data_IF_852238143874
#
_entry.id   IF_852238143874
#
_cell.length_a   1.000
_cell.length_b   1.000
_cell.length_c   1.000
_cell.angle_alpha   90.00
_cell.angle_beta   90.00
_cell.angle_gamma   90.00
#
_symmetry.space_group_name_H-M   'P 1'
#
loop_
_entity.id
_entity.type
_entity.pdbx_description
1 polymer ?
#
# COMPACT_ATOMS: atom_id res chain seq x y z
N UNK A 1 7.15 1.97 -26.06
CA UNK A 1 7.59 2.78 -25.20
C UNK A 1 9.38 3.41 -24.81
N UNK A 2 9.75 4.17 -25.00
CA UNK A 2 11.16 4.65 -24.67
C UNK A 2 11.35 4.10 -23.44
N UNK A 3 12.48 4.54 -22.91
CA UNK A 3 13.22 4.28 -21.78
C UNK A 3 12.65 5.61 -20.41
N UNK A 4 13.10 6.89 -21.07
CA UNK A 4 12.23 7.87 -20.34
C UNK A 4 10.68 8.01 -19.65
N UNK A 5 9.68 7.40 -21.00
CA UNK A 5 8.40 7.29 -20.37
C UNK A 5 8.26 6.38 -19.43
N UNK A 6 9.06 4.68 -19.70
CA UNK A 6 8.82 4.02 -18.02
C UNK A 6 9.27 4.93 -16.74
N UNK A 7 10.55 5.23 -17.52
CA UNK A 7 10.80 5.87 -15.89
C UNK A 7 9.98 6.81 -15.29
N UNK A 8 9.54 8.02 -16.18
CA UNK A 8 8.03 8.60 -15.68
C UNK A 8 7.06 7.91 -15.00
N UNK A 9 6.79 6.48 -15.73
CA UNK A 9 5.43 6.17 -15.05
C UNK A 9 6.18 5.19 -14.04
N UNK A 10 7.21 5.01 -13.69
CA UNK A 10 7.81 4.66 -12.12
C UNK A 10 7.35 5.72 -11.49
N UNK A 11 8.16 6.74 -11.15
CA UNK A 11 8.65 7.75 -10.87
C UNK A 11 7.50 8.95 -10.08
N UNK A 12 6.42 8.80 -11.17
CA UNK A 12 4.53 8.82 -10.98
C UNK A 12 4.10 8.84 -9.34
N UNK A 13 3.99 9.92 -9.05
CA UNK A 13 3.18 9.86 -7.87
C UNK A 13 2.39 8.45 -7.55
N UNK A 14 2.25 7.76 -6.91
CA UNK A 14 2.63 7.90 -5.42
C UNK A 14 4.13 7.27 -4.77
N UNK A 15 5.20 6.85 -5.67
CA UNK A 15 6.27 7.09 -5.72
C UNK A 15 7.14 8.18 -4.92
N UNK A 16 7.45 7.36 -3.82
CA UNK A 16 8.59 8.52 -3.27
C UNK A 16 9.88 8.33 -2.78
N UNK A 17 10.23 6.67 -3.30
CA UNK A 17 11.92 6.71 -3.15
C UNK A 17 12.25 5.13 -4.52
N UNK A 18 13.07 5.61 -4.60
CA UNK A 18 14.05 4.44 -5.55
C UNK A 18 15.40 4.07 -5.12
N UNK A 19 15.63 3.05 -4.77
CA UNK A 19 16.88 2.68 -4.88
C UNK A 19 17.58 1.76 -5.42
N UNK A 20 18.70 2.60 -6.35
CA UNK A 20 18.49 4.06 -6.85
C UNK A 20 18.02 3.82 -7.60
N UNK A 21 17.77 5.13 -8.63
CA UNK A 21 17.29 5.80 -9.73
C UNK A 21 18.50 5.36 -10.72
N UNK A 22 19.43 4.96 -10.74
CA UNK A 22 20.57 4.99 -11.99
C UNK A 22 20.54 3.45 -11.67
N UNK A 23 20.48 2.49 -11.27
CA UNK A 23 20.16 1.09 -10.91
C UNK A 23 18.65 0.91 -11.63
N UNK A 24 17.68 1.80 -11.48
CA UNK A 24 16.45 1.31 -12.42
C UNK A 24 16.36 1.54 -13.52
N UNK A 25 17.04 2.36 -13.80
CA UNK A 25 17.92 2.65 -15.61
C UNK A 25 18.55 1.80 -16.36
N UNK A 26 19.67 1.36 -15.42
CA UNK A 26 20.00 0.33 -15.83
C UNK A 26 19.68 -1.21 -15.92
N UNK A 27 18.80 -1.07 -15.20
CA UNK A 27 17.81 -2.43 -15.62
C UNK A 27 16.86 -2.39 -16.66
N UNK A 28 16.42 -1.31 -16.81
CA UNK A 28 15.29 -1.08 -17.79
C UNK A 28 15.57 -0.78 -19.17
N UNK A 29 17.51 -0.81 -19.75
CA UNK A 29 18.09 -0.50 -20.98
C UNK A 29 18.61 -2.17 -20.76
N UNK A 30 18.34 -3.20 -20.30
CA UNK A 30 19.47 -4.28 -19.93
C UNK A 30 17.97 -5.31 -19.61
N UNK A 31 16.80 -5.35 -19.65
CA UNK A 31 15.95 -6.57 -19.02
C UNK A 31 14.99 -5.93 -19.53
N UNK A 32 14.13 -6.54 -20.87
CA UNK A 32 13.21 -5.96 -21.61
C UNK A 32 11.84 -6.36 -20.48
N UNK A 33 12.01 -7.48 -19.60
CA UNK A 33 10.67 -7.17 -18.83
C UNK A 33 10.93 -7.48 -17.38
N UNK A 34 11.43 -6.80 -16.31
CA UNK A 34 11.77 -6.40 -14.87
C UNK A 34 10.68 -7.50 -14.34
N UNK A 35 10.40 -8.56 -13.43
CA UNK A 35 10.10 -8.81 -12.42
C UNK A 35 9.72 -7.60 -11.60
N UNK A 36 7.96 -7.47 -11.07
CA UNK A 36 8.11 -6.63 -9.98
C UNK A 36 7.39 -7.51 -8.77
N UNK A 37 7.65 -7.47 -7.46
CA UNK A 37 6.49 -8.04 -6.87
C UNK A 37 6.20 -6.76 -5.89
N UNK A 38 4.84 -7.19 -4.97
CA UNK A 38 4.48 -6.14 -3.68
C UNK A 38 3.61 -7.74 -2.75
N UNK A 39 4.29 -7.56 -1.57
CA UNK A 39 3.69 -8.69 -0.85
C UNK A 39 2.43 -7.99 0.07
N UNK A 40 1.06 -8.45 0.40
CA UNK A 40 0.40 -7.83 1.21
C UNK A 40 0.29 -9.13 2.36
N UNK A 41 0.09 -8.56 3.68
CA UNK A 41 -0.72 -9.56 4.81
C UNK A 41 -1.91 -9.54 4.66
N UNK A 42 -2.10 -10.54 5.01
CA UNK A 42 -4.13 -10.91 4.97
C UNK A 42 -4.63 -10.59 6.07
N UNK A 43 -5.23 -9.43 6.13
CA UNK A 43 -5.11 -8.64 7.73
C UNK A 43 -6.60 -7.98 7.81
N UNK A 44 -7.75 -8.30 6.96
CA UNK A 44 -9.16 -7.74 6.80
C UNK A 44 -9.56 -7.08 5.55
N UNK A 45 -10.26 -6.27 5.66
CA UNK A 45 -10.65 -5.43 4.46
C UNK A 45 -9.65 -4.48 4.39
N UNK A 46 -10.14 -4.65 2.83
CA UNK A 46 -8.56 -3.42 2.02
C UNK A 46 -9.16 -2.33 2.26
N UNK A 47 -8.80 -1.24 2.27
CA UNK A 47 -8.69 0.08 2.59
C UNK A 47 -7.92 0.60 1.18
N UNK A 48 -8.13 2.03 0.91
CA UNK A 48 -7.65 2.69 -0.33
C UNK A 48 -5.86 2.71 -0.09
N UNK A 49 -5.45 2.96 0.66
CA UNK A 49 -3.67 2.64 0.98
C UNK A 49 -3.06 1.05 0.38
N UNK A 50 -4.42 -0.19 0.81
CA UNK A 50 -3.46 -1.43 0.13
C UNK A 50 -3.73 -1.39 -1.14
N UNK A 51 -5.30 -1.48 -1.73
CA UNK A 51 -5.64 -1.31 -2.99
C UNK A 51 -5.46 -0.56 -4.09
N UNK A 52 -5.93 0.80 -3.61
CA UNK A 52 -5.65 2.11 -4.21
C UNK A 52 -4.66 2.66 -4.95
N UNK A 53 -3.62 3.17 -4.03
CA UNK A 53 -2.22 3.56 -3.24
C UNK A 53 -1.85 2.33 -4.15
N UNK A 54 -1.18 1.26 -3.91
CA UNK A 54 -0.62 0.19 -4.07
C UNK A 54 -0.99 -0.13 -5.72
N UNK A 55 -2.13 -0.38 -5.90
CA UNK A 55 -2.61 -0.46 -7.42
C UNK A 55 -2.53 0.48 -8.66
N UNK A 56 -2.15 1.92 -8.20
CA UNK A 56 -2.02 2.44 -9.01
C UNK A 56 -0.48 2.62 -9.77
N UNK A 57 0.15 1.92 -8.61
CA UNK A 57 1.77 2.13 -9.49
C UNK A 57 1.72 -0.04 -9.45
N UNK A 58 0.80 -0.40 -9.39
CA UNK A 58 1.19 -1.79 -10.03
C UNK A 58 0.88 -1.48 -11.31
N UNK A 59 -0.43 -0.61 -11.88
CA UNK A 59 -1.03 -0.20 -13.48
C UNK A 59 -0.27 0.34 -13.72
N UNK A 60 0.84 1.45 -13.34
CA UNK A 60 1.91 2.07 -14.05
C UNK A 60 3.20 1.26 -14.49
N UNK A 61 3.16 0.31 -13.77
CA UNK A 61 4.66 -0.84 -13.74
C UNK A 61 3.92 -1.96 -15.24
N UNK A 62 2.68 -1.85 -15.10
CA UNK A 62 2.20 -2.89 -16.06
C UNK A 62 2.18 -2.38 -17.53
N UNK A 63 1.91 -0.83 -17.31
CA UNK A 63 1.92 0.10 -18.43
C UNK A 63 2.94 0.07 -19.15
N UNK A 64 4.33 -0.01 -17.56
CA UNK A 64 5.79 0.31 -18.73
C UNK A 64 6.54 -0.82 -19.16
N UNK A 65 5.76 -2.05 -19.55
CA UNK A 65 5.73 -3.55 -19.46
C UNK A 65 6.48 -4.45 -18.62
N UNK A 66 6.34 -4.46 -17.39
CA UNK A 66 6.90 -4.96 -16.18
C UNK A 66 6.42 -5.71 -16.02
N UNK A 67 6.25 -7.31 -15.26
CA UNK A 67 6.04 -8.34 -15.54
C UNK A 67 5.31 -7.89 -13.82
N UNK A 68 4.21 -7.61 -13.41
CA UNK A 68 3.85 -7.49 -11.95
C UNK A 68 2.94 -8.64 -11.25
N UNK A 69 3.28 -8.83 -9.78
CA UNK A 69 2.93 -9.72 -9.11
C UNK A 69 2.33 -9.23 -7.72
N UNK A 70 1.35 -9.76 -6.98
CA UNK A 70 0.60 -9.27 -5.74
C UNK A 70 1.16 -10.82 -4.84
N UNK A 71 1.99 -10.51 -4.08
CA UNK A 71 2.12 -11.95 -3.75
C UNK A 71 1.18 -11.63 -2.20
N UNK A 72 0.45 -12.67 -1.77
CA UNK A 72 -0.52 -12.81 -0.98
C UNK A 72 0.09 -14.02 0.36
N UNK A 73 0.71 -12.84 1.10
CA UNK A 73 1.57 -13.39 2.43
C UNK A 73 0.99 -14.17 3.63
N UNK A 74 0.38 -15.04 3.24
CA UNK A 74 -0.41 -16.14 4.00
C UNK A 74 0.56 -16.74 5.59
N UNK A 75 1.55 -17.08 5.44
CA UNK A 75 2.52 -17.37 6.17
C UNK A 75 3.27 -16.41 6.98
N UNK A 76 3.10 -15.49 6.41
CA UNK A 76 3.40 -14.16 6.66
C UNK A 76 2.16 -13.47 7.74
N UNK A 77 1.35 -13.66 7.70
CA UNK A 77 -0.14 -13.43 7.85
C UNK A 77 -0.11 -14.08 8.88
N UNK A 78 0.07 -15.59 9.14
CA UNK A 78 -0.07 -16.11 10.37
C UNK A 78 1.22 -15.35 11.87
N UNK A 79 2.23 -15.72 11.03
CA UNK A 79 2.89 -15.66 12.00
C UNK A 79 2.54 -14.15 12.48
N UNK A 80 2.78 -12.95 11.91
CA UNK A 80 1.94 -11.64 12.61
C UNK A 80 0.36 -12.10 13.03
N UNK A 81 0.30 -13.36 13.60
CA UNK A 81 -1.25 -13.18 14.13
C UNK A 81 -2.52 -12.62 14.08
N UNK A 82 -2.45 -12.76 12.51
CA UNK A 82 -3.44 -11.85 11.73
C UNK A 82 -4.91 -13.40 11.48
N UNK A 83 -6.00 -12.62 11.51
CA UNK A 83 -7.25 -13.27 12.18
C UNK A 83 -7.17 -14.65 13.44
N UNK A 84 -6.39 -14.40 14.29
CA UNK A 84 -5.86 -15.15 15.31
C UNK A 84 -5.36 -16.12 15.41
N UNK A 85 -4.30 -16.08 14.42
CA UNK A 85 -3.44 -17.19 13.64
C UNK A 85 -3.65 -18.74 13.42
N UNK A 86 -5.54 -18.32 12.79
CA UNK A 86 -6.02 -19.18 11.94
C UNK A 86 -5.75 -19.01 10.08
N UNK A 87 -4.86 -20.62 9.87
CA UNK A 87 -4.37 -20.30 8.67
C UNK A 87 -5.77 -20.88 7.51
N UNK A 88 -6.54 -20.67 7.94
CA UNK A 88 -7.49 -21.63 7.36
C UNK A 88 -8.44 -20.31 6.52
N UNK A 89 -8.98 -19.56 7.75
CA UNK A 89 -9.64 -18.29 7.48
C UNK A 89 -8.60 -17.05 6.46
N UNK A 90 -6.95 -17.38 7.11
CA UNK A 90 -6.28 -16.69 6.23
C UNK A 90 -6.47 -17.27 4.68
N UNK A 91 -5.86 -17.77 4.42
CA UNK A 91 -6.20 -18.81 3.36
C UNK A 91 -7.29 -18.80 2.18
N UNK A 92 -8.56 -18.96 3.07
CA UNK A 92 -10.04 -18.25 2.63
C UNK A 92 -9.67 -17.20 2.41
N UNK A 93 -9.35 -15.70 3.32
CA UNK A 93 -9.03 -14.37 2.92
C UNK A 93 -8.27 -13.98 1.71
N UNK A 94 -7.34 -14.47 1.13
CA UNK A 94 -6.57 -14.34 0.08
C UNK A 94 -7.71 -14.84 -0.98
N UNK A 95 -8.50 -15.62 -1.17
CA UNK A 95 -9.49 -15.17 -2.20
C UNK A 95 -9.90 -13.59 -2.52
N UNK A 96 -10.10 -12.98 -1.36
CA UNK A 96 -10.77 -11.70 -1.84
C UNK A 96 -9.48 -10.84 -2.39
N UNK A 97 -8.75 -10.70 -1.05
CA UNK A 97 -7.55 -10.31 -2.23
C UNK A 97 -7.12 -10.51 -3.73
N UNK A 98 -7.02 -11.59 -4.32
CA UNK A 98 -6.84 -12.26 -5.26
C UNK A 98 -7.85 -11.21 -6.43
N UNK A 99 -9.03 -11.38 -6.20
CA UNK A 99 -10.20 -10.93 -6.62
C UNK A 99 -10.24 -9.24 -7.22
N UNK A 100 -9.84 -8.57 -6.08
CA UNK A 100 -9.79 -6.92 -5.50
C UNK A 100 -8.37 -6.74 -6.32
N UNK A 101 -7.43 -7.48 -6.63
CA UNK A 101 -6.19 -6.87 -7.62
C UNK A 101 -6.54 -7.57 -8.71
N UNK A 102 -7.14 -8.27 -8.88
CA UNK A 102 -6.99 -8.66 -10.48
C UNK A 102 -8.16 -8.04 -11.44
N UNK A 103 -9.00 -7.80 -10.34
CA UNK A 103 -10.21 -6.39 -10.83
C UNK A 103 -9.15 -5.50 -10.86
N UNK A 104 -9.18 -4.62 -10.09
CA UNK A 104 -8.30 -3.39 -9.90
C UNK A 104 -6.81 -3.24 -10.90
N UNK A 105 -6.09 -4.41 -10.80
CA UNK A 105 -5.28 -4.58 -11.81
C UNK A 105 -5.08 -5.48 -12.41
N UNK A 106 -5.58 -5.30 -13.74
CA UNK A 106 -5.87 -6.27 -14.82
C UNK A 106 -4.33 -6.65 -15.46
N UNK A 107 -3.95 -7.94 -15.25
CA UNK A 107 -2.54 -8.35 -16.00
C UNK A 107 -1.81 -8.56 -14.80
N UNK A 108 -2.32 -8.00 -13.50
CA UNK A 108 -1.60 -8.36 -12.32
C UNK A 108 -1.41 -10.30 -12.44
N UNK A 109 -0.26 -10.63 -11.83
CA UNK A 109 -0.19 -12.00 -11.83
C UNK A 109 -0.55 -12.50 -9.76
N UNK A 110 -1.48 -13.17 -9.49
CA UNK A 110 -1.60 -13.67 -8.02
C UNK A 110 -0.61 -14.57 -7.63
N UNK A 111 0.00 -15.05 -6.47
CA UNK A 111 0.45 -15.87 -5.95
C UNK A 111 0.56 -15.48 -4.57
N UNK A 112 -0.36 -17.48 -3.88
CA UNK A 112 0.00 -16.87 -2.31
C UNK A 112 1.59 -17.99 -1.81
N UNK A 113 1.65 -17.22 -0.79
CA UNK A 113 2.68 -17.48 0.34
C UNK A 113 2.80 -19.14 0.17
N UNK A 114 2.27 -20.11 0.29
CA UNK A 114 1.87 -21.09 0.74
C UNK A 114 2.84 -22.03 -1.05
N UNK A 115 2.32 -21.30 -2.21
CA UNK A 115 2.45 -22.18 -3.34
C UNK A 115 4.15 -22.06 -3.48
N UNK A 116 4.47 -20.79 -2.99
CA UNK A 116 6.11 -20.21 -3.02
C UNK A 116 6.88 -21.70 -1.96
N UNK A 117 6.56 -22.02 -1.18
CA UNK A 117 7.48 -22.65 -0.42
C UNK A 117 6.71 -23.95 0.04
N UNK A 118 6.07 -24.19 -0.61
CA UNK A 118 5.26 -25.72 -0.53
C UNK A 118 6.31 -26.48 -1.99
N UNK A 119 7.26 -27.84 -1.39
CA UNK A 119 8.11 -28.74 -1.93
C UNK A 119 9.36 -27.54 -2.78
N UNK A 120 9.91 -26.41 -1.63
CA UNK A 120 10.54 -25.87 -2.22
C UNK A 120 11.92 -26.17 -1.30
N UNK A 121 12.61 -26.79 -1.52
CA UNK A 121 13.76 -27.20 -0.50
C UNK A 121 14.82 -26.10 -0.55
N UNK A 122 14.80 -25.48 -2.16
CA UNK A 122 15.71 -24.60 -2.20
C UNK A 122 15.14 -22.87 -1.66
N UNK A 123 14.12 -22.65 -1.32
CA UNK A 123 13.65 -21.74 -0.55
C UNK A 123 14.37 -21.33 0.75
N UNK A 124 13.76 -22.48 1.69
CA UNK A 124 14.61 -23.46 2.87
C UNK A 124 15.94 -22.97 2.74
N UNK A 125 16.69 -23.67 2.06
CA UNK A 125 18.28 -23.67 2.31
C UNK A 125 18.92 -21.98 2.05
N UNK A 126 18.13 -21.36 1.13
CA UNK A 126 18.09 -19.85 0.78
C UNK A 126 18.21 -18.87 2.07
N UNK A 127 16.44 -19.24 2.74
CA UNK A 127 16.76 -18.44 4.34
C UNK A 127 17.61 -18.83 5.44
N UNK A 128 17.88 -20.35 5.42
CA UNK A 128 18.91 -20.20 6.32
C UNK A 128 20.60 -19.56 5.60
N UNK A 129 20.62 -19.74 4.76
CA UNK A 129 21.84 -19.20 4.29
C UNK A 129 21.82 -17.50 4.32
N UNK A 130 20.42 -16.94 3.92
CA UNK A 130 20.64 -15.32 4.15
C UNK A 130 20.24 -15.07 5.60
N UNK A 131 20.09 -15.60 6.68
CA UNK A 131 20.24 -16.00 8.18
C UNK A 131 21.39 -16.00 8.69
N UNK A 132 22.33 -16.78 8.26
CA UNK A 132 23.78 -16.60 8.43
C UNK A 132 24.40 -15.55 8.33
N UNK A 133 23.48 -14.25 7.13
CA UNK A 133 24.65 -12.85 7.41
C UNK A 133 23.62 -11.53 8.28
N UNK A 134 22.88 -12.04 9.15
CA UNK A 134 21.91 -11.51 10.33
C UNK A 134 22.37 -12.05 11.36
N UNK A 135 22.34 -10.57 12.10
CA UNK A 135 22.87 -10.91 13.68
C UNK A 135 21.31 -10.54 14.32
N UNK A 136 20.96 -10.68 15.65
CA UNK A 136 19.83 -11.09 16.02
C UNK A 136 19.66 -9.51 16.25
N UNK A 137 20.34 -8.48 16.55
CA UNK A 137 20.00 -7.20 16.57
C UNK A 137 19.49 -6.72 15.38
N UNK A 138 20.22 -7.02 14.17
CA UNK A 138 19.69 -6.47 12.88
C UNK A 138 18.18 -6.90 12.47
N UNK A 139 17.99 -8.43 13.08
CA UNK A 139 16.65 -8.98 13.14
C UNK A 139 15.48 -7.70 13.90
N UNK A 140 15.60 -7.44 15.06
CA UNK A 140 14.92 -7.09 16.12
C UNK A 140 14.41 -5.28 15.30
N UNK A 141 15.81 -4.49 14.83
CA UNK A 141 15.38 -3.48 14.01
C UNK A 141 14.70 -3.29 13.03
N UNK A 142 14.43 -4.75 12.11
CA UNK A 142 13.96 -4.96 11.20
C UNK A 142 12.45 -5.31 11.51
N UNK A 143 12.03 -5.69 12.80
CA UNK A 143 10.39 -5.74 12.56
C UNK A 143 9.52 -5.07 13.28
N UNK A 144 10.08 -3.73 12.67
CA UNK A 144 8.86 -2.39 12.40
C UNK A 144 8.44 -2.49 10.84
N UNK A 145 8.73 -3.88 10.12
CA UNK A 145 8.00 -3.86 8.69
C UNK A 145 7.21 -4.37 8.98
N UNK A 146 6.13 -5.37 9.75
CA UNK A 146 5.22 -5.96 10.51
C UNK A 146 4.77 -5.32 11.38
N UNK A 147 4.75 -4.18 11.51
CA UNK A 147 4.45 -3.02 12.42
C UNK A 147 4.70 -3.59 14.14
N UNK A 148 5.75 -4.41 14.22
CA UNK A 148 5.91 -4.75 15.78
C UNK A 148 7.10 -3.37 15.93
N UNK A 149 7.07 -3.81 17.27
CA UNK A 149 8.67 -3.02 18.14
C UNK A 149 9.22 -3.80 18.86
N UNK A 150 10.60 -3.28 19.13
CA UNK A 150 11.58 -4.69 20.01
C UNK A 150 11.14 -4.51 21.39
N UNK A 151 10.37 -4.12 21.97
CA UNK A 151 9.70 -3.51 23.51
C UNK A 151 8.11 -4.45 23.89
N UNK A 152 8.08 -5.61 22.48
CA UNK A 152 6.86 -6.34 22.48
C UNK A 152 6.86 -8.01 22.89
N UNK A 153 6.31 -8.36 23.62
CA UNK A 153 6.56 -10.04 23.63
C UNK A 153 6.14 -10.48 22.17
N UNK A 154 7.21 -10.72 21.83
CA UNK A 154 7.58 -11.87 20.65
C UNK A 154 7.83 -13.20 20.92
N UNK A 155 6.99 -13.68 20.13
CA UNK A 155 7.32 -15.15 19.51
C UNK A 155 8.17 -15.25 18.60
N UNK A 156 8.97 -16.85 18.61
CA UNK A 156 10.41 -17.22 17.19
C UNK A 156 9.56 -16.53 16.25
N UNK A 157 8.40 -17.39 15.80
CA UNK A 157 7.81 -17.06 14.24
C UNK A 157 8.49 -15.96 13.74
N UNK A 158 8.01 -14.85 14.74
CA UNK A 158 8.45 -13.02 14.32
C UNK A 158 9.78 -12.97 14.15
N UNK A 159 10.98 -13.52 14.53
CA UNK A 159 12.12 -13.46 13.87
C UNK A 159 12.56 -13.93 12.65
N UNK A 160 11.47 -14.48 12.36
CA UNK A 160 12.01 -15.29 10.66
C UNK A 160 11.14 -14.30 9.75
N UNK A 161 10.34 -13.66 10.34
CA UNK A 161 9.86 -12.77 9.28
C UNK A 161 10.76 -11.59 8.29
N UNK A 162 11.55 -11.16 8.60
CA UNK A 162 12.31 -10.24 7.96
C UNK A 162 13.29 -10.67 7.24
N UNK A 163 13.94 -12.08 7.48
CA UNK A 163 14.71 -12.76 6.50
C UNK A 163 13.90 -13.62 5.56
N UNK A 164 12.65 -14.27 5.94
CA UNK A 164 11.72 -14.89 4.92
C UNK A 164 11.33 -13.89 4.08
N UNK A 165 11.05 -12.50 4.25
CA UNK A 165 10.23 -11.14 3.47
C UNK A 165 11.44 -10.93 2.15
N UNK A 166 12.71 -11.08 2.74
CA UNK A 166 14.11 -10.47 1.88
C UNK A 166 14.68 -11.74 0.96
N UNK A 167 14.36 -13.09 1.78
CA UNK A 167 14.44 -13.91 0.40
C UNK A 167 13.25 -14.21 -0.17
N UNK A 168 12.30 -13.89 -0.05
CA UNK A 168 11.20 -13.86 -1.12
C UNK A 168 11.26 -12.87 -2.63
N UNK A 169 11.65 -11.86 -2.57
CA UNK A 169 12.60 -10.93 -3.61
C UNK A 169 12.99 -11.92 -4.89
N UNK A 170 13.80 -12.87 -3.76
CA UNK A 170 15.14 -13.64 -4.63
C UNK A 170 14.00 -14.46 -5.17
N UNK A 171 13.44 -15.19 -4.47
CA UNK A 171 12.61 -16.72 -4.41
C UNK A 171 11.58 -16.49 -5.82
N UNK A 172 10.98 -15.63 -5.50
CA UNK A 172 9.68 -14.83 -7.09
C UNK A 172 10.45 -14.39 -8.40
N UNK A 173 11.62 -14.07 -8.06
CA UNK A 173 12.45 -13.54 -8.91
C UNK A 173 12.13 -12.63 -9.42
N UNK A 174 11.74 -11.04 -8.01
CA UNK A 174 11.57 -9.91 -8.40
C UNK A 174 12.80 -9.23 -8.43
N UNK A 175 13.07 -8.18 -9.92
CA UNK A 175 13.71 -7.14 -10.28
C UNK A 175 13.41 -5.66 -9.01
N UNK A 176 12.51 -5.56 -9.19
CA UNK A 176 11.79 -4.37 -8.32
C UNK A 176 11.10 -4.87 -7.17
N UNK A 177 11.37 -5.03 -5.83
CA UNK A 177 10.73 -5.08 -5.15
C UNK A 177 9.78 -3.86 -4.49
N UNK A 178 8.08 -4.08 -4.51
CA UNK A 178 7.73 -2.60 -4.50
C UNK A 178 6.86 -2.94 -3.24
N UNK A 179 6.71 -1.48 -1.66
CA UNK A 179 6.36 -1.75 -0.97
C UNK A 179 6.07 -0.07 -0.67
N UNK A 180 5.44 -0.25 0.30
CA UNK A 180 5.14 1.30 0.84
C UNK A 180 6.44 1.78 1.69
N UNK A 181 6.58 2.99 2.48
CA UNK A 181 7.59 3.03 3.08
C UNK A 181 7.85 2.44 4.20
N UNK A 182 6.92 2.15 4.68
CA UNK A 182 7.49 0.87 5.78
C UNK A 182 7.96 -0.48 5.56
N UNK A 183 7.54 -0.78 4.16
CA UNK A 183 8.64 -2.04 4.06
C UNK A 183 9.97 -1.66 4.28
N UNK A 184 10.71 -0.19 3.13
CA UNK A 184 11.88 0.30 3.35
C UNK A 184 12.90 -0.49 3.72
N UNK A 185 13.11 -0.82 5.25
CA UNK A 185 13.88 -1.70 5.74
C UNK A 185 14.01 -3.32 5.44
N UNK A 186 13.06 -3.99 5.20
CA UNK A 186 13.34 -5.09 4.37
C UNK A 186 14.27 -5.03 3.06
N UNK A 187 13.63 -4.17 2.28
CA UNK A 187 14.10 -3.81 1.12
C UNK A 187 15.75 -3.50 1.22
N UNK A 188 16.00 -2.78 1.65
CA UNK A 188 17.49 -2.37 2.14
C UNK A 188 18.09 -3.48 2.79
N UNK A 189 17.53 -4.38 3.56
CA UNK A 189 18.08 -5.74 4.13
C UNK A 189 18.96 -6.65 3.02
N UNK A 190 17.83 -6.29 1.98
CA UNK A 190 17.81 -7.25 0.68
C UNK A 190 19.55 -7.08 0.00
N UNK A 191 19.26 -5.91 0.15
CA UNK A 191 20.31 -5.24 -1.29
C UNK A 191 21.70 -5.26 -0.48
N UNK A 192 21.43 -5.23 0.96
CA UNK A 192 22.85 -5.30 1.68
C UNK A 192 23.67 -6.78 2.09
N UNK A 193 22.58 -8.11 1.98
CA UNK A 193 22.85 -9.22 2.20
C UNK A 193 23.08 -9.43 0.69
N UNK A 194 22.00 -9.44 -0.36
CA UNK A 194 22.71 -9.91 -1.89
C UNK A 194 23.50 -10.17 -2.03
N UNK A 195 24.48 -9.39 -2.18
CA UNK A 195 26.14 -9.24 -3.00
C UNK A 195 26.73 -10.55 -1.74
N UNK A 196 26.54 -10.33 -0.84
CA UNK A 196 27.48 -11.46 0.35
C UNK A 196 26.76 -13.33 -0.74
N UNK A 197 25.96 -12.89 -0.94
CA UNK A 197 24.93 -14.22 -1.32
C UNK A 197 25.16 -14.84 -2.59
N UNK A 198 26.44 -13.80 -3.25
CA UNK A 198 26.18 -13.96 -4.93
C UNK A 198 25.05 -13.90 -6.01
N UNK A 199 23.73 -12.98 -4.93
CA UNK A 199 23.13 -12.44 -6.13
C UNK A 199 22.60 -10.68 -6.45
N UNK A 200 22.44 -10.87 -7.66
CA UNK A 200 22.26 -9.70 -7.93
C UNK A 200 21.26 -8.51 -7.05
N UNK A 201 21.73 -7.12 -6.66
CA UNK A 201 20.54 -6.60 -6.29
C UNK A 201 19.43 -5.63 -6.33
N UNK A 202 18.61 -5.81 -5.81
CA UNK A 202 17.22 -5.80 -6.65
C UNK A 202 17.28 -4.28 -6.45
N UNK A 203 16.08 -3.74 -7.26
CA UNK A 203 15.87 -1.87 -7.10
C UNK A 203 14.51 -1.92 -6.51
N UNK A 204 14.36 -1.07 -5.50
CA UNK A 204 13.21 -1.23 -4.80
C UNK A 204 12.43 -0.08 -5.19
N UNK A 205 11.21 -0.20 -4.94
CA UNK A 205 11.04 0.90 -5.34
C UNK A 205 9.77 1.50 -4.39
N UNK A 206 9.89 2.18 -3.67
CA UNK A 206 8.78 2.38 -1.84
C UNK A 206 7.41 3.54 -2.29
N UNK A 207 6.69 3.66 -2.21
CA UNK A 207 4.72 4.64 -2.18
C UNK A 207 4.41 5.05 -1.26
N UNK A 208 4.42 6.40 -1.37
CA UNK A 208 3.25 6.76 -0.02
C UNK A 208 2.65 5.89 0.73
N UNK A 209 2.78 6.62 2.02
CA UNK A 209 1.80 5.93 2.64
C UNK A 209 0.33 6.80 3.40
N UNK A 210 -0.51 6.59 2.79
CA UNK A 210 -1.77 7.28 2.73
C UNK A 210 -2.16 7.30 4.52
N UNK A 211 -2.53 8.31 5.14
CA UNK A 211 -2.60 8.62 6.36
C UNK A 211 -4.00 8.20 6.68
N UNK A 212 -4.39 7.83 7.89
CA UNK A 212 -5.75 7.45 8.53
C UNK A 212 -6.31 8.83 8.92
N UNK A 213 -8.03 8.66 8.96
CA UNK A 213 -8.18 10.21 8.95
C UNK A 213 -8.93 10.61 10.16
N UNK A 214 -7.70 10.06 11.15
CA UNK A 214 -8.06 10.68 12.01
C UNK A 214 -6.44 11.63 12.81
N UNK A 215 -6.91 12.73 13.56
CA UNK A 215 -5.88 13.63 13.66
C UNK A 215 -4.41 12.54 13.82
N UNK A 216 -3.42 13.29 13.31
CA UNK A 216 -2.15 12.74 13.26
C UNK A 216 -1.30 12.63 14.21
N UNK A 217 -0.73 11.67 14.57
CA UNK A 217 0.19 10.86 16.11
C UNK A 217 1.17 11.78 15.78
N UNK A 218 1.55 12.58 17.24
CA UNK A 218 2.06 13.47 17.32
C UNK A 218 3.50 12.85 18.20
N UNK A 219 4.33 12.56 17.58
CA UNK A 219 5.85 11.76 17.97
C UNK A 219 6.43 13.15 18.52
N UNK A 220 7.29 12.64 19.74
CA UNK A 220 8.86 13.52 20.06
C UNK A 220 9.90 14.09 18.84
N UNK A 221 10.14 12.66 18.05
CA UNK A 221 10.97 12.36 17.05
C UNK A 221 10.02 13.70 15.91
N UNK A 222 11.31 14.57 15.45
CA UNK A 222 11.17 15.37 14.14
C UNK A 222 11.16 14.37 12.57
N UNK A 223 11.39 13.69 12.41
CA UNK A 223 11.14 12.42 11.46
C UNK A 223 10.29 12.15 11.14
N UNK A 224 9.69 13.30 10.11
CA UNK A 224 8.17 13.60 9.05
C UNK A 224 8.19 11.86 8.97
N UNK A 225 8.65 10.88 8.29
CA UNK A 225 8.46 9.66 7.95
C UNK A 225 8.17 8.65 9.00
N UNK A 226 8.58 8.87 10.50
CA UNK A 226 7.95 7.86 11.42
C UNK A 226 6.97 8.85 11.79
N UNK A 227 6.11 9.75 11.59
CA UNK A 227 4.88 10.51 11.92
C UNK A 227 4.02 9.77 10.70
N UNK A 228 4.19 9.73 9.57
CA UNK A 228 3.47 9.39 8.89
C UNK A 228 3.54 7.55 9.05
N UNK A 229 4.30 6.82 9.04
CA UNK A 229 4.29 5.66 9.56
C UNK A 229 3.70 5.52 10.45
N UNK A 230 3.40 6.11 11.80
CA UNK A 230 2.56 6.29 13.00
C UNK A 230 1.25 6.55 12.50
N UNK A 231 0.86 7.35 11.69
CA UNK A 231 -0.61 7.94 10.94
C UNK A 231 -0.94 7.27 9.93
N UNK A 232 -0.81 5.98 9.73
CA UNK A 232 -1.29 5.97 8.07
C UNK A 232 -2.47 5.36 8.53
N UNK A 233 -3.20 4.93 7.61
CA UNK A 233 -4.34 4.14 7.48
C UNK A 233 -4.37 2.92 7.57
N UNK A 234 -5.37 2.36 9.04
CA UNK A 234 -5.25 1.29 9.50
C UNK A 234 -6.37 0.32 9.97
N UNK A 235 -6.56 -0.44 10.13
CA UNK A 235 -7.89 -1.70 10.17
C UNK A 235 -8.32 -1.46 11.80
N UNK A 236 -7.66 -0.90 12.62
CA UNK A 236 -7.65 -1.41 13.79
C UNK A 236 -8.59 -0.29 14.37
N UNK A 237 -8.73 0.48 13.50
CA UNK A 237 -9.93 1.79 14.08
C UNK A 237 -10.83 1.60 12.31
N UNK A 238 -11.70 1.11 12.24
CA UNK A 238 -12.30 1.32 11.12
C UNK A 238 -13.13 2.36 10.53
N UNK A 239 -13.16 3.14 11.55
CA UNK A 239 -13.84 4.94 11.24
C UNK A 239 -12.83 5.56 10.62
N UNK A 240 -11.46 5.27 10.69
CA UNK A 240 -9.83 5.41 10.16
C UNK A 240 -9.66 5.39 8.86
N UNK A 241 -10.32 4.44 8.40
CA UNK A 241 -10.37 4.09 7.12
C UNK A 241 -10.97 4.21 6.38
N UNK A 242 -10.88 4.26 4.78
CA UNK A 242 -11.81 4.05 3.79
C UNK A 242 -11.71 2.34 3.34
N UNK A 243 -12.89 2.00 3.75
CA UNK A 243 -12.86 0.78 2.15
C UNK A 243 -13.06 0.96 1.12
N UNK A 244 -12.89 0.08 0.31
CA UNK A 244 -12.63 -0.34 -1.27
C UNK A 244 -14.29 -0.31 -2.00
N UNK A 245 -15.04 -1.05 -0.47
CA UNK A 245 -16.68 -1.40 -1.04
C UNK A 245 -17.70 -0.29 0.38
N UNK A 246 -17.00 0.57 0.78
CA UNK A 246 -17.73 1.45 1.74
C UNK A 246 -18.59 1.90 0.52
N UNK A 247 -20.09 2.18 0.86
CA UNK A 247 -20.96 3.01 0.47
C UNK A 247 -20.52 4.35 0.55
N UNK A 248 -21.38 4.68 -0.39
CA UNK A 248 -21.06 7.11 -0.66
C UNK A 248 -21.86 7.39 0.84
N UNK A 249 -22.72 6.80 1.78
CA UNK A 249 -22.78 7.58 3.66
C UNK A 249 -21.57 7.42 4.15
N UNK A 250 -21.09 5.91 3.81
CA UNK A 250 -20.12 5.48 4.50
C UNK A 250 -18.52 6.93 4.61
N UNK A 251 -18.63 6.51 3.08
CA UNK A 251 -17.57 7.48 2.84
C UNK A 251 -17.75 8.80 3.22
N UNK A 252 -18.86 9.29 2.83
CA UNK A 252 -19.78 10.89 3.88
C UNK A 252 -19.14 11.06 5.44
N UNK A 253 -19.40 9.75 5.71
CA UNK A 253 -19.77 10.07 7.72
C UNK A 253 -18.87 10.08 7.69
N UNK A 254 -17.67 8.91 7.19
CA UNK A 254 -15.94 9.74 7.43
C UNK A 254 -15.14 10.35 7.70
N UNK A 255 -15.68 10.67 5.95
CA UNK A 255 -14.62 12.12 5.99
C UNK A 255 -15.48 13.39 6.40
N UNK A 256 -16.29 13.53 6.97
CA UNK A 256 -17.06 14.15 7.52
C UNK A 256 -16.07 14.28 9.02
N UNK A 257 -15.90 13.57 9.51
CA UNK A 257 -15.19 13.31 10.48
C UNK A 257 -13.93 13.25 10.81
N UNK A 258 -13.33 13.24 9.51
CA UNK A 258 -11.78 13.25 9.53
C UNK A 258 -11.44 14.72 9.86
N UNK A 259 -9.70 14.50 10.56
CA UNK A 259 -8.86 15.68 10.32
C UNK A 259 -8.86 16.47 9.08
N UNK A 260 -9.05 17.83 9.40
CA UNK A 260 -8.85 18.50 7.96
C UNK A 260 -9.08 20.19 8.83
N UNK A 261 -7.84 20.49 9.82
CA UNK A 261 -7.83 21.89 10.35
C UNK A 261 -7.57 22.81 9.11
N UNK A 262 -8.35 24.46 9.72
CA UNK A 262 -8.59 25.25 8.19
C UNK A 262 -6.89 25.76 8.29
N UNK A 263 -6.91 26.15 6.44
CA UNK A 263 -5.83 26.49 6.16
C UNK A 263 -4.22 25.36 6.36
N UNK A 264 -4.24 24.38 7.13
CA UNK A 264 -3.44 23.39 7.45
C UNK A 264 -3.10 22.32 6.43
N UNK A 265 -2.03 22.88 5.57
CA UNK A 265 -1.71 22.06 4.43
C UNK A 265 -0.92 20.33 4.97
N UNK A 266 0.04 20.65 6.03
CA UNK A 266 0.69 19.71 6.43
C UNK A 266 0.08 18.80 7.50
N UNK A 267 0.30 17.27 6.99
CA UNK A 267 -0.17 15.84 7.88
C UNK A 267 -1.62 16.21 7.35
N UNK A 268 -2.67 16.48 6.12
CA UNK A 268 -3.57 16.69 6.42
C UNK A 268 -4.42 15.65 5.44
N UNK A 269 -4.88 14.52 5.81
CA UNK A 269 -5.66 13.27 5.23
C UNK A 269 -5.96 13.50 4.41
N UNK A 270 -7.21 14.81 4.28
CA UNK A 270 -8.25 14.68 2.98
C UNK A 270 -7.16 15.73 1.75
N UNK A 271 -6.38 16.08 2.25
CA UNK A 271 -6.22 17.12 1.19
C UNK A 271 -4.99 15.65 0.51
N UNK A 272 -4.81 14.80 1.28
CA UNK A 272 -3.95 13.78 0.85
C UNK A 272 -4.31 12.51 0.12
N UNK A 273 -5.73 12.62 0.32
CA UNK A 273 -6.57 11.41 -0.59
C UNK A 273 -6.82 12.61 -2.44
N UNK A 274 -6.98 13.97 -2.09
CA UNK A 274 -7.14 14.46 -2.92
C UNK A 274 -5.91 14.56 -3.56
N UNK A 275 -4.76 14.55 -3.39
CA UNK A 275 -3.37 14.36 -4.12
C UNK A 275 -3.33 13.55 -4.54
N UNK A 276 -3.22 12.12 -3.91
CA UNK A 276 -2.57 10.92 -4.41
C UNK A 276 -3.63 9.96 -4.92
N UNK A 277 -4.94 10.38 -4.97
CA UNK A 277 -6.32 9.42 -5.33
C UNK A 277 -6.80 10.20 -6.47
N UNK A 278 -7.41 11.51 -5.78
CA UNK A 278 -8.40 12.10 -6.86
C UNK A 278 -7.41 12.97 -8.34
N UNK A 279 -6.37 13.30 -8.01
CA UNK A 279 -5.55 14.07 -8.70
C UNK A 279 -4.92 12.88 -9.63
N UNK A 280 -4.88 11.91 -9.12
CA UNK A 280 -4.05 10.61 -10.21
C UNK A 280 -5.15 10.11 -11.08
N UNK A 281 -6.49 10.20 -10.90
CA UNK A 281 -6.98 9.83 -11.66
C UNK A 281 -8.24 10.65 -12.98
N UNK A 282 -8.12 12.12 -12.27
CA UNK A 282 -8.94 13.23 -12.95
C UNK A 282 -7.73 14.51 -12.91
N UNK A 283 -7.85 14.74 -13.91
CA UNK A 283 -7.22 16.08 -14.80
C UNK A 283 -7.62 17.02 -14.22
N UNK A 284 -8.89 17.63 -13.48
CA UNK A 284 -9.35 18.75 -12.45
C UNK A 284 -10.25 18.09 -11.28
N UNK A 285 -10.25 18.88 -10.48
CA UNK A 285 -11.09 18.95 -9.04
C UNK A 285 -12.48 19.41 -8.92
N UNK A 286 -13.71 19.42 -9.47
CA UNK A 286 -14.45 20.87 -8.40
C UNK A 286 -15.14 20.45 -7.25
N UNK A 287 -15.15 21.72 -6.67
CA UNK A 287 -15.87 21.77 -5.39
C UNK A 287 -17.28 22.59 -5.37
N UNK A 288 -18.03 21.64 -5.66
CA UNK A 288 -20.02 22.59 -5.87
C UNK A 288 -20.30 23.21 -3.75
N UNK A 289 -20.63 24.68 -4.22
CA UNK A 289 -20.87 25.22 -3.07
C UNK A 289 -21.48 26.31 -3.72
N UNK A 290 -22.66 26.66 -2.85
CA UNK A 290 -23.76 28.06 -3.04
C UNK A 290 -22.96 29.10 -3.02
N UNK A 291 -23.41 29.83 -3.92
CA UNK A 291 -23.20 31.11 -4.22
C UNK A 291 -22.35 31.93 -3.14
N UNK A 292 -23.44 31.79 -1.92
CA UNK A 292 -23.17 32.85 -0.51
C UNK A 292 -21.47 32.38 0.06
N UNK A 293 -21.31 31.09 -0.16
CA UNK A 293 -20.19 30.57 0.12
C UNK A 293 -19.05 30.70 -0.73
N UNK A 294 -19.24 31.61 -2.02
CA UNK A 294 -17.98 31.72 -3.12
C UNK A 294 -18.18 30.75 -4.57
N UNK A 295 -19.49 30.16 -4.90
CA UNK A 295 -19.71 29.43 -5.84
C UNK A 295 -18.82 28.14 -6.25
N UNK A 296 -19.05 27.33 -7.27
CA UNK A 296 -18.25 26.41 -8.00
C UNK A 296 -17.06 26.62 -7.76
N UNK A 297 -15.80 25.70 -7.78
CA UNK A 297 -14.84 26.40 -7.90
C UNK A 297 -13.97 24.90 -8.51
N UNK A 298 -12.96 24.83 -9.78
CA UNK A 298 -12.97 23.84 -10.46
C UNK A 298 -11.06 23.85 -9.73
N UNK A 299 -10.14 23.40 -10.41
CA UNK A 299 -8.55 23.39 -9.62
C UNK A 299 -8.51 22.35 -10.94
N UNK A 300 -7.36 22.74 -11.34
CA UNK A 300 -7.01 21.99 -12.52
C UNK A 300 -5.32 21.03 -12.22
N UNK A 301 -5.31 21.61 -10.57
CA UNK A 301 -4.03 20.72 -10.15
C UNK A 301 -4.18 20.68 -8.50
N UNK A 302 -3.37 19.94 -7.03
CA UNK A 302 -3.24 19.79 -6.73
C UNK A 302 -2.60 21.14 -6.08
N UNK A 303 -1.68 21.76 -6.93
CA UNK A 303 -1.48 22.57 -6.24
C UNK A 303 -1.77 24.53 -6.11
N UNK A 304 -3.00 24.02 -7.01
CA UNK A 304 -3.96 24.72 -7.03
C UNK A 304 -4.60 24.62 -5.89
N UNK A 305 -5.28 23.34 -5.24
CA UNK A 305 -6.41 22.81 -4.91
C UNK A 305 -5.19 23.87 -3.18
N UNK A 306 -4.12 23.20 -3.34
CA UNK A 306 -3.32 23.57 -1.96
C UNK A 306 -3.13 24.54 -1.37
N UNK A 307 -3.28 26.03 -2.33
CA UNK A 307 -2.55 27.02 -2.60
C UNK A 307 -4.34 27.67 -2.22
N UNK A 308 -5.19 27.60 -2.16
CA UNK A 308 -6.98 28.25 -2.21
C UNK A 308 -6.97 27.80 -1.06
N UNK A 309 -6.77 26.21 -0.10
CA UNK A 309 -7.09 25.82 0.92
C UNK A 309 -6.14 26.26 2.04
N UNK A 310 -4.07 27.00 2.09
CA UNK A 310 -3.87 27.46 2.08
C UNK A 310 -4.07 29.06 3.11
N UNK A 311 -4.70 29.27 2.11
CA UNK A 311 -5.39 30.94 2.02
C UNK A 311 -6.35 30.93 2.70
N UNK A 312 -7.35 30.00 3.07
CA UNK A 312 -8.80 29.90 3.00
C UNK A 312 -9.71 30.27 2.61
N UNK A 313 -9.45 30.36 0.84
CA UNK A 313 -10.69 30.80 -0.01
C UNK A 313 -11.53 29.48 0.37
N UNK A 314 -11.07 28.10 -0.05
CA UNK A 314 -11.55 26.91 0.73
C UNK A 314 -11.78 26.40 2.14
N UNK A 315 -12.95 26.20 2.51
CA UNK A 315 -13.12 25.70 4.04
C UNK A 315 -13.02 24.23 4.20
N UNK A 316 -12.55 23.33 4.78
CA UNK A 316 -12.78 22.48 5.17
C UNK A 316 -14.06 21.33 5.16
N UNK A 317 -15.65 22.53 5.17
CA UNK A 317 -16.46 21.21 5.36
C UNK A 317 -16.88 20.97 3.63
N UNK A 318 -16.29 22.13 2.88
CA UNK A 318 -16.40 22.11 1.34
C UNK A 318 -15.51 21.15 0.97
N UNK A 319 -14.46 21.29 1.05
CA UNK A 319 -13.28 20.41 0.57
C UNK A 319 -13.84 18.71 1.08
N UNK A 320 -14.12 18.62 2.48
CA UNK A 320 -14.56 17.10 2.81
C UNK A 320 -15.67 16.54 2.16
N UNK A 321 -16.60 17.71 1.84
CA UNK A 321 -17.91 17.11 1.02
C UNK A 321 -17.69 17.12 -0.56
N UNK A 322 -17.22 17.20 -1.27
CA UNK A 322 -16.38 17.59 -2.95
C UNK A 322 -15.24 16.22 -2.74
N UNK A 323 -14.24 15.70 -1.99
CA UNK A 323 -13.56 14.60 -1.48
C UNK A 323 -14.69 13.72 -1.66
N UNK A 324 -15.31 13.29 -0.67
CA UNK A 324 -15.73 12.23 -0.44
C UNK A 324 -17.32 11.86 -1.25
N UNK A 325 -17.70 12.99 -2.31
CA UNK A 325 -18.33 13.00 -3.65
C UNK A 325 -17.21 12.05 -4.85
N UNK A 326 -16.37 12.53 -5.22
CA UNK A 326 -15.25 11.74 -6.05
C UNK A 326 -14.82 10.72 -5.68
N UNK A 327 -14.64 10.77 -4.58
CA UNK A 327 -13.91 9.10 -3.82
C UNK A 327 -14.97 8.24 -4.10
N UNK A 328 -16.41 8.65 -3.84
CA UNK A 328 -17.56 7.38 -4.18
C UNK A 328 -17.43 6.83 -5.03
N UNK A 329 -17.20 8.09 -6.51
CA UNK A 329 -17.32 7.87 -7.88
C UNK A 329 -15.93 6.80 -8.37
N UNK A 330 -14.72 7.03 -7.64
CA UNK A 330 -14.14 6.35 -7.97
C UNK A 330 -13.59 5.27 -7.39
N UNK A 331 -14.32 4.97 -6.32
CA UNK A 331 -14.59 3.50 -5.66
C UNK A 331 -16.06 2.70 -6.10
N UNK A 332 -16.73 3.66 -6.95
CA UNK A 332 -17.81 2.18 -7.66
C UNK A 332 -17.74 1.46 -8.52
N UNK A 333 -16.68 1.19 -9.40
CA UNK A 333 -16.42 0.05 -10.41
C UNK A 333 -16.20 -1.17 -9.41
N UNK A 334 -15.16 -0.92 -8.20
CA UNK A 334 -15.09 -1.87 -7.95
C UNK A 334 -15.81 -2.35 -6.52
N UNK A 335 -16.54 -1.54 -5.88
CA UNK A 335 -18.08 -1.55 -5.02
C UNK A 335 -19.14 -2.24 -5.82
N UNK A 336 -18.86 -1.95 -7.39
CA UNK A 336 -19.95 -2.72 -8.40
C UNK A 336 -19.83 -4.07 -8.56
N UNK A 337 -18.55 -4.10 -8.65
CA UNK A 337 -17.88 -5.72 -8.91
C UNK A 337 -17.80 -6.28 -7.58
N UNK A 338 -17.83 -6.54 -6.25
CA UNK A 338 -18.04 -6.84 -5.25
C UNK A 338 -20.05 -6.98 -5.12
N UNK A 339 -20.37 -6.52 -5.69
CA UNK A 339 -21.54 -6.44 -5.51
C UNK A 339 -22.43 -7.57 -6.86
N UNK A 340 -21.89 -7.39 -7.65
CA UNK A 340 -22.33 -7.97 -9.01
C UNK A 340 -21.92 -9.72 -9.10
N UNK A 341 -20.38 -9.83 -9.15
CA UNK A 341 -19.87 -11.18 -9.14
C UNK A 341 -20.18 -12.04 -8.46
N UNK A 342 -20.29 -12.98 -8.43
CA UNK A 342 -20.75 -14.07 -7.45
C UNK A 342 -19.81 -14.90 -6.50
N UNK A 343 -18.38 -14.80 -6.85
CA UNK A 343 -17.23 -15.14 -6.13
C UNK A 343 -16.59 -14.08 -5.80
N UNK A 344 -16.59 -12.99 -6.22
CA UNK A 344 -16.08 -11.63 -5.67
C UNK A 344 -17.02 -11.48 -3.88
N UNK A 345 -17.93 -11.44 -4.44
CA UNK A 345 -19.33 -11.18 -3.39
C UNK A 345 -19.48 -12.36 -2.12
N UNK A 346 -19.06 -13.30 -2.23
CA UNK A 346 -19.25 -15.06 -1.78
C UNK A 346 -17.54 -14.69 -1.08
N UNK A 347 -16.47 -14.33 -1.66
CA UNK A 347 -14.81 -13.60 -1.04
C UNK A 347 -15.01 -12.72 0.35
N UNK A 348 -15.74 -12.10 0.13
CA UNK A 348 -16.09 -10.69 1.21
C UNK A 348 -16.50 -10.99 2.19
N UNK A 349 -17.85 -11.87 1.94
CA UNK A 349 -19.01 -12.17 2.90
C UNK A 349 -17.75 -12.96 3.86
N UNK A 350 -16.73 -13.59 3.71
CA UNK A 350 -15.84 -14.71 4.42
C UNK A 350 -15.35 -13.99 5.30
N UNK A 351 -14.61 -13.13 4.71
CA UNK A 351 -13.93 -11.95 5.13
C UNK A 351 -14.39 -10.63 6.22
N UNK A 352 -15.38 -10.76 5.90
CA UNK A 352 -16.59 -9.81 7.20
C UNK A 352 -16.88 -10.77 8.06
N UNK A 353 -17.32 -11.80 7.71
CA UNK A 353 -17.60 -12.49 9.15
C UNK A 353 -16.38 -13.28 9.85
N UNK A 354 -15.17 -13.42 9.08
CA UNK A 354 -14.23 -13.39 9.79
C UNK A 354 -13.27 -12.69 11.04
N UNK A 355 -13.67 -11.38 10.33
CA UNK A 355 -13.88 -9.72 11.07
C UNK A 355 -14.58 -10.07 12.72
N UNK A 356 -15.97 -9.90 12.65
CA UNK A 356 -16.87 -9.82 13.50
C UNK A 356 -16.23 -11.43 14.52
N UNK A 357 -15.46 -12.50 14.45
CA UNK A 357 -15.55 -13.26 15.00
C UNK A 357 -13.99 -12.91 16.16
N UNK A 358 -13.45 -12.11 15.82
CA UNK A 358 -12.12 -11.75 16.35
C UNK A 358 -12.50 -10.44 17.65
#
# INVERSE_FOLDING_TARGET
>A
MDIETKIDLIKRPPTEEILVESELRELLETNPHPGHYIGFEISGLLHLGNLVISGFKINDFLKAGIRCQVFLADWHSYINNKFGGDWDKILQATKYYAKAFQFFCPGVKIMVGSELYHNNDEYWRNLLKFAKHMTLSRTLRCLTIMGRSETEKLDLSQYFYPPMQAVDIKMIGADIPHGGMDQRKAHVLAREIFPKMGWKKPVAVHHHLLMGLAEPVKLETRDKLEQVIASKMSKSKPWTAIFIHDSEEQIQAKLRRAWCPEKQTEMNPVLEIAKYIIFHERDAFTVERPSKYGGTITFESYAELEKAYRTGQLHPQDLKSAVAKELAKILEPIRRYFETDREARESLEVVKKAEITR
#
